data_IF_742161542052
#
_entry.id   IF_742161542052
#
_cell.length_a   1.000
_cell.length_b   1.000
_cell.length_c   1.000
_cell.angle_alpha   90.00
_cell.angle_beta   90.00
_cell.angle_gamma   90.00
#
_symmetry.space_group_name_H-M   'P 1'
#
loop_
_entity.id
_entity.type
_entity.pdbx_description
1 polymer ?
#
# COMPACT_ATOMS: atom_id res chain seq x y z
N UNK A 1 -26.64 -2.07 -16.16
CA UNK A 1 -27.25 -2.10 -17.64
C UNK A 1 -25.81 -1.80 -18.85
N UNK A 2 -25.93 -1.91 -19.84
CA UNK A 2 -25.36 -1.88 -21.14
C UNK A 2 -23.69 -0.95 -20.90
N UNK A 3 -23.85 -0.43 -20.55
CA UNK A 3 -22.38 0.58 -20.18
C UNK A 3 -21.58 0.11 -18.86
N UNK A 4 -22.49 -0.54 -18.09
CA UNK A 4 -21.59 -1.34 -16.79
C UNK A 4 -20.61 -2.13 -17.44
N UNK A 5 -21.86 -3.22 -18.06
CA UNK A 5 -21.05 -4.08 -19.04
C UNK A 5 -20.07 -4.02 -20.18
N UNK A 6 -19.80 -2.66 -20.56
CA UNK A 6 -18.97 -2.39 -21.50
C UNK A 6 -17.48 -2.19 -20.82
N UNK A 7 -17.93 -1.61 -20.10
CA UNK A 7 -16.60 -0.60 -18.95
C UNK A 7 -16.08 -2.04 -18.73
N UNK A 8 -16.78 -2.88 -17.83
CA UNK A 8 -16.15 -3.85 -17.24
C UNK A 8 -15.42 -4.85 -18.38
N UNK A 9 -15.66 -5.22 -19.14
CA UNK A 9 -14.88 -5.54 -20.51
C UNK A 9 -13.80 -4.83 -20.83
N UNK A 10 -13.82 -3.63 -21.00
CA UNK A 10 -12.51 -2.37 -21.15
C UNK A 10 -11.44 -3.04 -19.86
N UNK A 11 -12.26 -3.15 -18.50
CA UNK A 11 -11.22 -3.59 -17.62
C UNK A 11 -10.60 -4.73 -17.21
N UNK A 12 -11.36 -5.99 -17.79
CA UNK A 12 -10.68 -6.94 -18.29
C UNK A 12 -9.82 -7.10 -19.30
N UNK A 13 -10.26 -6.23 -20.51
CA UNK A 13 -9.28 -6.50 -21.54
C UNK A 13 -8.49 -6.00 -21.59
N UNK A 14 -8.20 -4.65 -21.30
CA UNK A 14 -6.80 -3.97 -21.05
C UNK A 14 -6.10 -3.09 -19.46
N UNK A 15 -6.94 -3.74 -18.41
CA UNK A 15 -6.69 -3.09 -17.34
C UNK A 15 -5.50 -4.11 -16.81
N UNK A 16 -6.90 -5.73 -16.23
CA UNK A 16 -6.41 -6.67 -15.27
C UNK A 16 -5.25 -7.38 -16.62
N UNK A 17 -4.35 -7.68 -15.47
CA UNK A 17 -3.15 -8.36 -16.30
C UNK A 17 -2.76 -9.36 -15.50
N UNK A 18 -1.76 -10.44 -16.01
CA UNK A 18 -1.51 -11.26 -15.13
C UNK A 18 -2.42 -12.87 -15.14
N UNK A 19 -2.03 -13.73 -14.44
CA UNK A 19 -3.18 -15.18 -14.24
C UNK A 19 -4.25 -14.82 -13.54
N UNK A 20 -4.32 -13.50 -12.82
CA UNK A 20 -5.70 -13.14 -12.69
C UNK A 20 -6.19 -12.40 -13.47
N UNK A 21 -6.17 -12.10 -14.61
CA UNK A 21 -6.89 -11.35 -15.52
C UNK A 21 -8.83 -12.40 -16.18
N UNK A 22 -8.42 -13.96 -16.10
CA UNK A 22 -9.44 -14.37 -16.82
C UNK A 22 -9.86 -15.36 -15.42
N UNK A 23 -9.13 -15.45 -13.96
CA UNK A 23 -9.54 -16.55 -12.79
C UNK A 23 -9.95 -15.99 -12.24
N UNK A 24 -11.14 -17.02 -11.44
CA UNK A 24 -12.13 -16.28 -10.35
C UNK A 24 -11.11 -15.38 -8.99
N UNK A 25 -11.57 -14.63 -8.37
CA UNK A 25 -10.64 -13.90 -7.49
C UNK A 25 -10.86 -15.05 -6.12
N UNK A 26 -10.65 -14.85 -5.01
CA UNK A 26 -10.08 -15.45 -4.37
C UNK A 26 -11.50 -14.91 -3.19
N UNK A 27 -12.13 -15.81 -2.02
CA UNK A 27 -12.78 -15.21 -1.21
C UNK A 27 -12.09 -14.48 -0.35
N UNK A 28 -12.42 -13.50 0.11
CA UNK A 28 -10.96 -12.59 0.86
C UNK A 28 -11.99 -12.10 1.95
N UNK A 29 -11.07 -12.03 3.45
CA UNK A 29 -11.40 -11.32 4.60
C UNK A 29 -9.91 -10.73 4.78
N UNK A 30 -10.37 -9.24 5.21
CA UNK A 30 -9.09 -8.20 5.82
C UNK A 30 -9.34 -7.95 7.18
N UNK A 31 -9.18 -7.65 7.93
CA UNK A 31 -8.94 -7.40 9.52
C UNK A 31 -9.33 -5.86 9.66
N UNK A 32 -9.45 -4.95 8.99
CA UNK A 32 -9.58 -3.59 9.28
C UNK A 32 -10.67 -3.30 10.36
N UNK A 33 -11.72 -4.02 9.84
CA UNK A 33 -13.26 -3.34 10.40
C UNK A 33 -13.13 -3.89 11.58
N UNK A 34 -12.82 -5.15 11.99
CA UNK A 34 -12.55 -6.46 12.97
C UNK A 34 -11.27 -5.93 14.13
N UNK A 35 -10.00 -4.83 13.84
CA UNK A 35 -9.23 -4.84 15.15
C UNK A 35 -8.80 -3.40 14.89
N UNK A 36 -9.04 -2.76 13.65
CA UNK A 36 -8.25 -1.52 13.39
C UNK A 36 -6.50 -2.10 13.70
N UNK A 37 -6.09 -0.62 14.78
CA UNK A 37 -4.95 -0.95 14.89
C UNK A 37 -4.50 -1.89 15.67
N UNK A 38 -5.69 -2.23 16.35
CA UNK A 38 -5.13 -3.32 17.52
C UNK A 38 -4.81 -4.64 17.72
N UNK A 39 -4.22 -5.31 16.67
CA UNK A 39 -3.69 -6.15 16.55
C UNK A 39 -2.26 -7.02 16.92
N UNK A 40 -1.86 -8.16 16.79
CA UNK A 40 -0.90 -8.84 16.98
C UNK A 40 -1.21 -10.03 15.85
N UNK A 41 0.25 -10.80 15.60
CA UNK A 41 0.14 -12.14 14.52
C UNK A 41 -0.35 -12.57 15.70
N UNK A 42 -0.82 -12.93 16.73
CA UNK A 42 -1.64 -14.00 17.08
C UNK A 42 -2.82 -13.87 16.90
N UNK A 43 -3.02 -12.67 17.31
CA UNK A 43 -5.12 -12.07 17.23
C UNK A 43 -5.08 -12.43 15.30
N UNK A 44 -4.44 -12.11 14.45
CA UNK A 44 -4.80 -11.97 13.06
C UNK A 44 -4.51 -13.52 12.83
N UNK A 45 -3.86 -14.28 13.25
CA UNK A 45 -4.08 -15.79 13.14
C UNK A 45 -5.04 -16.63 13.79
N UNK A 46 -5.87 -15.98 14.64
CA UNK A 46 -6.90 -16.73 15.25
C UNK A 46 -8.05 -16.20 14.70
N UNK A 47 -8.22 -14.98 13.86
CA UNK A 47 -9.14 -14.29 12.86
C UNK A 47 -9.23 -15.49 11.75
N UNK A 48 -8.02 -15.38 10.99
CA UNK A 48 -7.58 -16.42 10.26
C UNK A 48 -8.33 -17.82 10.17
N UNK A 49 -7.75 -18.80 11.28
CA UNK A 49 -8.41 -19.86 11.77
C UNK A 49 -10.06 -20.13 11.56
N UNK A 50 -10.41 -19.19 12.25
CA UNK A 50 -12.10 -19.03 12.15
C UNK A 50 -12.51 -18.84 10.68
N UNK A 51 -12.09 -18.29 9.96
CA UNK A 51 -12.49 -17.75 8.41
C UNK A 51 -11.87 -18.91 7.38
N UNK A 52 -10.96 -20.00 7.77
CA UNK A 52 -10.97 -20.61 7.20
C UNK A 52 -11.63 -21.94 6.81
N UNK A 53 -11.96 -21.89 8.49
CA UNK A 53 -13.22 -23.31 8.79
C UNK A 53 -14.37 -22.55 7.92
N UNK A 54 -14.77 -21.45 7.39
CA UNK A 54 -15.63 -20.45 7.20
C UNK A 54 -15.67 -21.12 5.10
N UNK A 55 -14.37 -21.27 4.95
CA UNK A 55 -13.83 -21.61 3.66
C UNK A 55 -13.42 -20.11 2.70
N UNK A 56 -12.76 -19.36 4.02
CA UNK A 56 -12.16 -17.96 3.23
C UNK A 56 -10.89 -18.33 3.01
N UNK A 57 -10.63 -17.83 1.61
CA UNK A 57 -9.14 -18.67 0.85
C UNK A 57 -8.11 -17.47 0.68
N UNK A 58 -8.21 -16.10 1.20
CA UNK A 58 -7.11 -15.16 1.37
C UNK A 58 -7.26 -14.05 2.52
N UNK A 59 -6.14 -14.37 3.11
CA UNK A 59 -6.53 -13.56 4.46
C UNK A 59 -5.22 -11.98 4.41
N UNK A 60 -6.10 -11.18 4.38
CA UNK A 60 -5.68 -9.81 3.97
C UNK A 60 -5.03 -9.26 5.50
N UNK A 61 -3.90 -8.74 5.65
CA UNK A 61 -3.38 -8.16 6.82
C UNK A 61 -3.51 -6.39 6.60
N UNK A 62 -4.11 -5.42 7.20
CA UNK A 62 -4.52 -4.06 6.87
C UNK A 62 -3.34 -3.40 7.42
N UNK A 63 -3.62 -2.16 7.64
CA UNK A 63 -3.35 -1.06 8.04
C UNK A 63 -2.28 -1.11 9.81
N UNK A 64 -1.14 -0.36 9.59
CA UNK A 64 -0.75 -0.82 11.27
C UNK A 64 0.30 -1.83 11.53
N UNK A 65 0.90 -3.07 10.57
CA UNK A 65 1.84 -3.62 10.83
C UNK A 65 2.81 -3.01 10.49
N UNK A 66 3.63 -2.21 10.29
CA UNK A 66 4.74 -1.27 9.99
C UNK A 66 5.66 -0.18 10.83
N UNK A 67 6.51 -0.11 11.01
CA UNK A 67 6.97 1.07 11.67
C UNK A 67 6.33 1.30 13.05
N UNK A 68 6.10 2.93 13.05
CA UNK A 68 5.15 3.02 14.22
C UNK A 68 4.05 3.42 14.12
N UNK A 69 3.42 2.48 13.34
CA UNK A 69 1.96 2.51 12.93
C UNK A 69 0.84 2.38 14.02
N UNK A 70 0.85 2.62 14.40
CA UNK A 70 -0.08 2.77 15.93
C UNK A 70 -1.28 3.07 15.87
N UNK A 71 -1.69 4.43 14.64
CA UNK A 71 -2.65 5.44 14.38
C UNK A 71 -2.58 5.81 13.16
N UNK A 72 -3.48 7.06 12.72
CA UNK A 72 -3.35 7.42 11.32
C UNK A 72 -2.47 8.45 11.29
N UNK A 73 -1.67 8.95 12.07
CA UNK A 73 -0.69 10.38 12.47
C UNK A 73 0.67 10.46 12.22
N UNK A 74 1.04 8.97 12.05
CA UNK A 74 2.37 8.21 11.66
C UNK A 74 2.97 7.15 11.13
N UNK A 75 4.24 6.90 10.66
CA UNK A 75 4.55 6.17 10.06
C UNK A 75 4.33 5.47 8.56
N UNK A 76 3.50 6.62 7.60
CA UNK A 76 3.43 6.39 6.32
C UNK A 76 4.56 6.60 5.58
N UNK A 77 5.70 5.63 4.98
CA UNK A 77 6.59 5.84 4.69
C UNK A 77 7.74 4.51 5.01
N UNK A 78 6.97 4.23 6.10
CA UNK A 78 8.48 3.84 7.08
C UNK A 78 7.75 1.99 6.40
N UNK A 79 7.77 1.17 5.49
CA UNK A 79 7.82 0.50 4.96
C UNK A 79 8.84 -0.89 5.67
N UNK A 80 8.53 -1.27 6.63
CA UNK A 80 9.56 -2.26 7.60
C UNK A 80 8.70 -3.10 8.43
N UNK A 81 8.61 -4.13 8.97
CA UNK A 81 7.40 -4.45 9.04
C UNK A 81 7.94 -4.16 11.05
N UNK A 82 6.87 -4.19 11.83
CA UNK A 82 7.23 -3.51 13.75
C UNK A 82 6.73 -5.27 13.87
N UNK A 83 7.34 -6.06 14.22
CA UNK A 83 7.38 -7.44 14.44
C UNK A 83 7.43 -7.59 16.35
N UNK A 84 7.64 -6.53 16.83
CA UNK A 84 7.17 -6.03 18.56
C UNK A 84 6.04 -6.10 18.34
N UNK A 85 5.13 -5.35 17.66
CA UNK A 85 3.55 -5.11 17.90
C UNK A 85 2.86 -6.45 17.15
N UNK A 86 3.44 -7.59 16.04
CA UNK A 86 3.53 -8.47 15.61
C UNK A 86 3.90 -9.57 16.35
N UNK A 87 4.67 -9.65 17.55
CA UNK A 87 5.21 -10.54 18.67
C UNK A 87 5.62 -11.36 17.31
N UNK A 88 6.57 -12.05 16.27
CA UNK A 88 6.83 -12.63 15.33
C UNK A 88 7.21 -12.33 13.67
N UNK A 89 8.22 -12.39 13.67
CA UNK A 89 8.24 -12.15 11.93
C UNK A 89 7.21 -12.70 11.09
N UNK A 90 7.49 -11.23 10.39
CA UNK A 90 6.48 -11.30 8.75
C UNK A 90 6.45 -12.64 8.14
N UNK A 91 7.55 -13.10 7.95
CA UNK A 91 7.59 -14.69 7.66
C UNK A 91 6.80 -15.64 8.62
N UNK A 92 6.87 -16.01 9.48
CA UNK A 92 6.45 -16.61 10.71
C UNK A 92 5.04 -16.38 10.50
N UNK A 93 4.30 -15.05 10.77
CA UNK A 93 2.72 -14.67 10.40
C UNK A 93 2.49 -15.98 9.22
N UNK A 94 2.67 -14.92 7.78
CA UNK A 94 2.74 -15.66 6.78
C UNK A 94 2.23 -16.93 6.67
N UNK A 95 3.84 -17.89 6.84
CA UNK A 95 3.40 -18.88 7.46
C UNK A 95 2.42 -19.84 7.82
N UNK A 96 1.85 -19.31 9.44
CA UNK A 96 1.13 -19.63 10.08
C UNK A 96 -0.12 -19.39 9.28
N UNK A 97 -0.60 -18.43 8.60
CA UNK A 97 -1.78 -18.08 7.52
C UNK A 97 -2.13 -19.06 6.42
N UNK A 98 -0.85 -19.27 6.06
CA UNK A 98 -0.67 -20.43 4.60
C UNK A 98 -0.78 -21.95 5.05
N UNK A 99 -0.25 -22.16 6.46
CA UNK A 99 -0.66 -23.39 6.75
C UNK A 99 -1.84 -23.80 6.98
N UNK A 100 -2.76 -22.49 7.17
CA UNK A 100 -4.30 -22.88 7.57
C UNK A 100 -4.55 -23.40 6.20
N UNK A 101 -4.01 -23.67 4.99
CA UNK A 101 -4.64 -23.23 3.47
C UNK A 101 -5.08 -22.23 2.87
N UNK A 102 -5.08 -21.38 3.52
CA UNK A 102 -5.27 -19.48 3.46
C UNK A 102 -4.35 -19.13 2.35
N UNK A 103 -4.10 -18.05 1.53
CA UNK A 103 -3.08 -17.14 0.93
C UNK A 103 -2.94 -16.00 1.91
N UNK A 104 -1.87 -15.64 1.83
CA UNK A 104 -1.49 -14.61 2.75
C UNK A 104 -1.63 -12.95 2.02
N UNK A 105 -1.58 -12.03 2.19
CA UNK A 105 -2.50 -10.81 1.69
C UNK A 105 -1.24 -9.20 2.50
N UNK A 106 -1.67 -8.21 1.88
CA UNK A 106 -0.65 -7.09 2.79
C UNK A 106 -1.46 -6.27 2.77
N UNK A 107 -1.49 -5.00 3.25
CA UNK A 107 -2.02 -3.49 2.66
C UNK A 107 -0.71 -2.89 2.19
N UNK A 108 -0.70 -1.70 1.82
CA UNK A 108 -0.04 -0.65 1.43
C UNK A 108 -0.47 0.86 1.33
N UNK A 109 -0.10 1.96 1.79
CA UNK A 109 -0.44 3.17 0.89
C UNK A 109 0.89 3.78 0.65
N UNK A 110 1.46 3.10 -0.54
CA UNK A 110 2.84 3.81 -0.39
C UNK A 110 2.89 5.58 -1.35
N UNK A 111 2.04 5.87 -1.67
CA UNK A 111 1.68 7.15 -2.41
C UNK A 111 2.01 8.32 -0.88
N UNK A 112 1.81 7.82 0.09
CA UNK A 112 1.43 8.63 1.41
C UNK A 112 2.67 8.78 2.01
N UNK A 113 2.80 9.71 2.48
CA UNK A 113 3.89 9.98 3.65
C UNK A 113 3.74 10.72 5.24
N UNK A 114 3.69 10.40 6.18
CA UNK A 114 2.97 11.19 7.39
C UNK A 114 4.58 11.97 7.96
N UNK A 115 3.79 13.21 8.43
CA UNK A 115 5.28 14.27 8.91
C UNK A 115 5.46 13.22 10.19
N UNK A 116 5.12 12.14 10.74
CA UNK A 116 5.91 11.57 11.74
C UNK A 116 6.12 10.69 10.91
N UNK A 117 7.47 9.93 10.28
CA UNK A 117 7.71 8.71 9.66
C UNK A 117 9.48 9.40 9.60
N UNK A 118 10.34 8.32 9.80
CA UNK A 118 11.67 8.03 9.55
C UNK A 118 12.08 8.54 8.05
N UNK A 119 11.39 7.87 7.11
CA UNK A 119 11.30 8.66 5.89
C UNK A 119 11.34 10.55 5.06
N UNK A 120 10.29 10.66 6.38
CA UNK A 120 9.66 12.47 5.76
C UNK A 120 10.95 12.86 6.51
N UNK A 121 11.53 12.58 7.58
CA UNK A 121 12.85 13.07 8.27
C UNK A 121 13.86 13.37 8.09
N UNK A 122 14.32 11.79 7.26
CA UNK A 122 15.60 11.78 5.93
C UNK A 122 15.11 12.70 4.50
N UNK A 123 13.83 12.07 4.18
CA UNK A 123 13.52 13.18 2.80
C UNK A 123 12.85 14.36 3.10
N UNK A 124 12.55 15.07 3.68
CA UNK A 124 11.51 16.25 3.69
C UNK A 124 10.59 16.70 2.61
N UNK A 125 12.00 16.84 1.26
CA UNK A 125 11.66 17.52 -0.15
C UNK A 125 10.96 16.36 -1.09
N UNK A 126 10.65 15.43 -0.66
CA UNK A 126 9.89 14.16 -1.50
C UNK A 126 8.36 14.33 -0.90
N UNK A 127 7.57 14.98 0.17
CA UNK A 127 6.72 15.34 -0.05
C UNK A 127 6.30 16.47 -0.90
N UNK A 128 5.15 16.12 -1.79
CA UNK A 128 4.11 17.13 -2.73
C UNK A 128 4.17 18.07 -1.73
N UNK A 129 4.37 19.60 -1.73
CA UNK A 129 4.29 20.65 -0.94
C UNK A 129 4.49 21.66 -2.16
N UNK A 130 4.09 22.94 -2.02
CA UNK A 130 4.15 24.42 -2.42
C UNK A 130 5.44 24.75 -1.28
N UNK A 131 6.53 25.35 -1.45
CA UNK A 131 7.16 26.03 -1.01
C UNK A 131 6.74 27.33 -0.05
N UNK A 132 7.31 27.70 0.71
CA UNK A 132 6.55 28.48 1.70
C UNK A 132 4.72 28.50 2.07
N UNK A 133 4.43 27.02 2.17
CA UNK A 133 2.62 27.11 2.34
C UNK A 133 2.59 26.13 3.12
N UNK A 134 1.88 25.81 4.32
CA UNK A 134 1.49 24.75 5.04
C UNK A 134 1.25 23.66 4.27
N UNK A 135 1.50 22.11 3.98
CA UNK A 135 0.80 21.54 3.38
C UNK A 135 -0.54 21.25 3.68
N UNK A 136 -1.14 20.64 2.72
CA UNK A 136 -2.69 20.19 2.54
C UNK A 136 -2.40 18.86 3.12
N UNK A 137 -2.96 18.51 4.35
CA UNK A 137 -2.78 17.32 4.86
C UNK A 137 -4.40 17.06 5.20
N UNK A 138 -4.31 16.12 4.74
CA UNK A 138 -5.62 14.98 4.51
C UNK A 138 -5.36 13.63 5.30
N UNK A 139 -6.56 13.19 6.68
CA UNK A 139 -5.76 12.19 7.18
C UNK A 139 -4.68 12.22 8.24
N UNK A 140 -4.20 13.21 8.34
CA UNK A 140 -2.77 13.84 8.81
C UNK A 140 -1.81 13.47 7.77
N UNK A 141 -1.67 12.93 6.67
CA UNK A 141 -0.73 12.76 5.35
C UNK A 141 -0.35 13.35 4.08
N UNK A 142 0.42 13.72 3.53
CA UNK A 142 1.28 14.34 2.79
C UNK A 142 1.04 13.23 1.26
N UNK A 143 1.13 13.72 0.62
CA UNK A 143 1.56 12.37 -0.94
C UNK A 143 3.01 12.60 -0.60
N UNK A 144 3.52 11.60 -1.37
CA UNK A 144 5.15 11.06 -1.62
C UNK A 144 5.04 11.82 -3.58
N UNK A 145 6.30 12.40 -3.86
CA UNK A 145 6.22 12.96 -5.40
C UNK A 145 6.46 12.12 -6.15
N UNK A 146 5.50 10.94 -6.36
CA UNK A 146 5.94 9.37 -7.53
C UNK A 146 6.34 10.55 -9.05
N UNK A 147 6.69 11.87 -9.38
CA UNK A 147 7.07 12.32 -10.69
C UNK A 147 8.63 12.40 -10.45
N UNK A 148 9.13 11.85 -9.16
CA UNK A 148 10.39 11.89 -8.68
C UNK A 148 11.21 10.55 -9.03
N UNK A 149 12.17 9.96 -10.03
CA UNK A 149 12.63 9.02 -9.85
C UNK A 149 13.25 8.31 -8.83
N UNK A 150 13.60 8.68 -8.30
CA UNK A 150 14.55 8.63 -6.61
C UNK A 150 13.26 7.69 -6.04
N UNK A 151 12.40 8.81 -5.52
CA UNK A 151 10.82 8.34 -5.05
C UNK A 151 10.49 6.83 -5.17
N UNK A 152 10.26 6.98 -6.68
CA UNK A 152 9.79 5.03 -7.21
C UNK A 152 10.80 4.21 -6.72
N UNK A 153 11.96 4.67 -7.12
CA UNK A 153 12.86 3.53 -6.95
C UNK A 153 13.22 3.28 -5.88
N UNK A 154 12.85 3.73 -4.80
CA UNK A 154 13.64 3.59 -3.18
C UNK A 154 11.74 2.89 -2.30
N UNK A 155 10.68 3.39 -3.53
CA UNK A 155 9.41 2.91 -3.33
C UNK A 155 9.33 1.52 -3.38
N UNK A 156 9.64 1.20 -4.75
CA UNK A 156 9.46 -0.24 -5.19
C UNK A 156 10.49 -0.98 -4.76
N UNK A 157 12.08 -0.48 -4.09
CA UNK A 157 12.66 -1.61 -3.41
C UNK A 157 12.47 -2.00 -2.36
N UNK A 158 11.40 -0.37 -1.26
CA UNK A 158 10.91 -1.21 -0.24
C UNK A 158 9.59 -2.44 -0.34
N UNK A 159 8.89 -2.47 -1.08
CA UNK A 159 7.74 -2.71 -1.17
C UNK A 159 8.13 -3.93 -1.69
N UNK A 160 9.25 -4.75 -2.81
CA UNK A 160 9.74 -5.58 -3.36
C UNK A 160 10.61 -6.49 -2.29
N UNK A 161 10.96 -5.54 -0.98
CA UNK A 161 12.10 -6.33 0.03
C UNK A 161 11.39 -6.98 1.22
N UNK A 162 9.56 -6.14 1.24
CA UNK A 162 8.58 -6.67 2.18
C UNK A 162 8.21 -8.11 1.55
N UNK A 163 7.66 -7.60 0.24
CA UNK A 163 6.94 -8.53 -0.65
C UNK A 163 7.91 -9.89 -0.62
N UNK A 164 9.27 -9.99 -0.60
CA UNK A 164 10.32 -11.41 -0.97
C UNK A 164 10.38 -11.67 0.56
N UNK A 165 10.03 -11.08 1.64
CA UNK A 165 10.52 -11.55 3.11
C UNK A 165 9.45 -12.17 3.58
N UNK A 166 8.19 -12.43 3.12
CA UNK A 166 7.21 -13.84 3.44
C UNK A 166 6.24 -14.21 2.01
N UNK A 167 5.69 -14.89 2.68
CA UNK A 167 5.05 -15.96 1.21
C UNK A 167 3.51 -15.04 1.30
N UNK A 168 3.68 -13.41 0.60
CA UNK A 168 2.59 -12.52 0.15
C UNK A 168 2.15 -13.02 -1.04
N UNK A 169 1.04 -12.96 -1.55
CA UNK A 169 0.53 -13.71 -2.58
C UNK A 169 -0.70 -12.46 -3.42
N UNK A 170 -0.81 -11.49 -2.65
CA UNK A 170 -1.65 -10.18 -2.70
C UNK A 170 -1.40 -9.15 -1.43
N UNK A 171 -1.55 -7.81 -2.30
CA UNK A 171 -1.37 -6.62 -2.42
C UNK A 171 -2.97 -5.41 -2.52
N UNK A 172 -3.23 -5.36 -1.25
CA UNK A 172 -4.11 -3.82 -1.44
C UNK A 172 -3.23 -3.09 -1.40
N UNK A 173 -3.34 -2.27 -2.27
CA UNK A 173 -2.63 -0.47 -2.21
C UNK A 173 -4.34 0.04 -1.75
N UNK A 174 -3.78 0.78 -1.34
CA UNK A 174 -5.04 2.02 -0.81
C UNK A 174 -4.53 2.84 -1.30
N UNK A 175 -5.57 3.63 -1.66
CA UNK A 175 -5.52 4.94 -2.19
C UNK A 175 -6.30 5.87 -2.14
N UNK A 176 -6.18 6.86 -0.56
CA UNK A 176 -6.84 7.24 0.38
C UNK A 176 -7.14 8.72 0.21
N UNK A 177 -6.03 9.63 -0.68
CA UNK A 177 -6.31 10.91 -0.81
C UNK A 177 -5.82 11.42 -2.21
N UNK A 178 -6.76 12.53 -2.58
CA UNK A 178 -6.52 13.14 -4.04
C UNK A 178 -5.62 13.51 -3.66
N UNK A 179 -4.47 13.78 -5.19
CA UNK A 179 -3.48 14.67 -5.25
C UNK A 179 -3.75 16.37 -5.33
N UNK A 180 -3.59 16.73 -4.15
CA UNK A 180 -3.61 18.44 -3.87
C UNK A 180 -2.30 19.22 -4.26
N UNK A 181 -2.20 20.21 -4.09
CA UNK A 181 -0.73 21.33 -4.18
C UNK A 181 0.22 20.57 -4.85
N UNK A 182 -0.31 20.13 -6.13
CA UNK A 182 0.82 19.76 -7.72
C UNK A 182 1.60 20.79 -7.57
N UNK A 183 2.86 20.26 -6.95
CA UNK A 183 4.10 21.48 -7.30
C UNK A 183 5.22 20.00 -6.92
N UNK A 184 6.12 19.78 -7.52
CA UNK A 184 7.30 18.88 -7.53
C UNK A 184 8.08 20.34 -7.09
N UNK A 185 9.34 19.99 -5.98
CA UNK A 185 10.57 20.45 -5.92
C UNK A 185 11.47 20.16 -6.89
N UNK A 186 11.64 19.38 -7.91
CA UNK A 186 12.69 18.32 -8.70
C UNK A 186 12.22 19.19 -9.82
N UNK A 187 10.96 19.54 -10.34
CA UNK A 187 10.53 20.23 -11.85
C UNK A 187 11.27 21.67 -11.61
N UNK A 188 11.40 22.02 -12.89
CA UNK A 188 11.41 23.19 -13.30
C UNK A 188 10.40 24.26 -13.47
N UNK A 189 10.26 25.76 -12.99
CA UNK A 189 9.13 26.36 -13.46
C UNK A 189 7.83 26.14 -14.41
N UNK A 190 8.40 26.31 -15.38
CA UNK A 190 8.08 25.73 -16.61
C UNK A 190 7.34 23.67 -17.14
N UNK A 191 7.66 23.09 -16.52
CA UNK A 191 7.21 22.11 -16.01
C UNK A 191 6.68 21.76 -15.22
N UNK A 192 6.31 22.99 -14.27
CA UNK A 192 5.45 22.19 -12.87
C UNK A 192 3.83 21.86 -13.34
N UNK A 193 3.06 22.39 -14.97
CA UNK A 193 1.95 21.88 -15.28
C UNK A 193 2.04 20.12 -15.33
N UNK A 194 2.90 19.59 -15.85
CA UNK A 194 3.35 18.07 -16.07
C UNK A 194 3.22 17.40 -15.03
N UNK A 195 3.46 18.21 -13.82
CA UNK A 195 3.75 17.34 -12.21
C UNK A 195 2.64 16.01 -12.17
N UNK A 196 1.32 16.01 -12.49
CA UNK A 196 0.06 15.43 -12.27
C UNK A 196 -0.03 13.98 -13.20
N UNK A 197 0.54 14.82 -14.31
CA UNK A 197 1.02 13.57 -15.45
C UNK A 197 2.10 12.38 -15.04
N UNK A 198 3.14 13.08 -14.78
CA UNK A 198 4.79 12.47 -14.11
C UNK A 198 4.25 11.52 -13.12
N UNK A 199 3.56 12.11 -11.97
CA UNK A 199 2.88 11.09 -10.87
C UNK A 199 2.38 10.08 -11.20
N UNK A 200 1.60 9.87 -12.56
CA UNK A 200 1.08 8.85 -12.41
C UNK A 200 1.68 8.16 -13.45
N UNK A 201 2.66 8.38 -14.46
CA UNK A 201 3.29 7.50 -14.58
C UNK A 201 4.04 7.14 -13.89
N UNK A 202 4.97 7.73 -12.77
CA UNK A 202 5.56 7.12 -11.95
C UNK A 202 4.95 6.02 -10.79
N UNK A 203 3.71 6.72 -10.39
CA UNK A 203 2.57 5.21 -10.10
C UNK A 203 2.70 4.18 -10.74
N UNK A 204 2.30 4.56 -12.24
CA UNK A 204 2.53 3.37 -13.18
C UNK A 204 3.67 2.00 -13.24
N UNK A 205 4.82 2.99 -12.97
CA UNK A 205 6.34 2.79 -12.93
C UNK A 205 6.31 1.63 -11.92
N UNK A 206 5.70 1.85 -10.59
CA UNK A 206 6.01 1.32 -9.46
C UNK A 206 4.98 0.00 -9.31
N UNK A 207 3.77 0.16 -9.73
CA UNK A 207 2.67 -0.79 -9.50
C UNK A 207 3.42 -2.02 -10.58
N UNK A 208 3.72 -1.38 -12.48
CA UNK A 208 4.58 -2.45 -13.05
C UNK A 208 5.67 -3.26 -12.50
N UNK A 209 6.31 -2.65 -11.83
CA UNK A 209 7.52 -3.12 -10.81
C UNK A 209 7.23 -3.82 -9.49
N UNK A 210 6.13 -4.26 -9.25
CA UNK A 210 6.12 -5.39 -8.31
C UNK A 210 5.31 -6.13 -9.05
N UNK A 211 4.62 -6.52 -10.17
CA UNK A 211 4.23 -7.83 -10.88
C UNK A 211 5.49 -8.57 -11.62
#
# INVERSE_FOLDING_TARGET
GKLSHNFHQVIREHICRGEWKNKRRPVLINNWEGTYFDFTGDKLVSIAKDAAELGVELFVMDDGWFGKRDDDRSGLGDWFPNEKKLGCSLKELGDRIVGLGMKFGIWFEPECISEDSDLYRAHPDWAVKIPGRKPNLSRHQMILDFSRKDVQDYILERLCSVLASAPISYVKWDFNRSICDKYSTSLPAEKQGEMAHRFMLGLYRVLDGML
#
